data_IF_412806902570
#
_entry.id   IF_412806902570
#
_cell.length_a   1.000
_cell.length_b   1.000
_cell.length_c   1.000
_cell.angle_alpha   90.00
_cell.angle_beta   90.00
_cell.angle_gamma   90.00
#
_symmetry.space_group_name_H-M   'P 1'
#
loop_
_entity.id
_entity.type
_entity.pdbx_description
1 polymer ?
#
# COMPACT_ATOMS: atom_id res chain seq x y z
N UNK A 1 16.78 -18.77 1.12
CA UNK A 1 16.10 -18.32 2.84
C UNK A 1 14.74 -17.83 2.02
N UNK A 2 13.74 -17.14 2.60
CA UNK A 2 12.84 -16.54 2.14
C UNK A 2 12.14 -15.41 2.18
N UNK A 3 12.00 -14.85 1.02
CA UNK A 3 11.80 -13.80 0.11
C UNK A 3 11.19 -12.42 1.15
N UNK A 4 11.39 -11.34 1.34
CA UNK A 4 10.52 -10.59 2.46
C UNK A 4 9.74 -9.55 1.31
N UNK A 5 8.88 -9.43 2.20
CA UNK A 5 7.40 -8.26 1.66
C UNK A 5 7.45 -7.27 2.37
N UNK A 6 7.51 -6.24 1.47
CA UNK A 6 7.51 -4.85 1.75
C UNK A 6 6.43 -3.99 1.04
N UNK A 7 5.64 -3.33 2.03
CA UNK A 7 4.58 -2.40 1.90
C UNK A 7 4.93 -1.41 1.76
N UNK A 8 3.85 -0.30 0.68
CA UNK A 8 4.49 1.06 0.76
C UNK A 8 2.88 1.65 0.70
N UNK A 9 2.31 2.67 1.71
CA UNK A 9 1.51 2.77 2.12
C UNK A 9 1.34 4.28 2.45
N UNK A 10 0.26 4.80 2.68
CA UNK A 10 -0.41 6.29 2.64
C UNK A 10 -0.92 6.80 1.41
N UNK A 11 -1.40 8.49 1.95
CA UNK A 11 -2.56 8.98 0.53
C UNK A 11 -2.30 8.90 -0.75
N UNK A 12 -3.24 9.61 -1.82
CA UNK A 12 -2.91 10.11 -2.69
C UNK A 12 -1.85 11.54 -3.01
N UNK A 13 -1.24 10.80 -3.94
CA UNK A 13 0.17 11.67 -4.40
C UNK A 13 1.75 11.62 -3.28
N UNK A 14 1.49 10.73 -2.15
CA UNK A 14 2.40 10.38 -1.29
C UNK A 14 3.86 10.44 -2.43
N UNK A 15 4.10 9.74 -3.59
CA UNK A 15 5.09 9.32 -3.83
C UNK A 15 5.73 7.76 -3.73
N UNK A 16 4.85 7.52 -3.63
CA UNK A 16 4.71 5.36 -3.41
C UNK A 16 5.08 5.02 -4.31
N UNK A 17 4.94 5.71 -5.78
CA UNK A 17 5.21 5.00 -7.43
C UNK A 17 6.67 5.19 -7.59
N UNK A 18 7.29 5.92 -6.97
CA UNK A 18 8.25 7.08 -7.51
C UNK A 18 9.37 6.47 -6.68
N UNK A 19 9.02 6.06 -5.26
CA UNK A 19 10.03 5.52 -4.60
C UNK A 19 9.97 3.77 -4.42
N UNK A 20 9.18 2.95 -4.90
CA UNK A 20 8.72 1.84 -5.14
C UNK A 20 10.21 1.74 -6.41
N UNK A 21 9.67 1.91 -6.78
CA UNK A 21 10.72 2.18 -8.20
C UNK A 21 12.09 2.02 -7.92
N UNK A 22 12.43 3.46 -7.44
CA UNK A 22 14.33 3.06 -6.57
C UNK A 22 14.44 2.38 -6.03
N UNK A 23 13.47 1.92 -4.79
CA UNK A 23 14.17 0.31 -3.81
C UNK A 23 14.18 -0.34 -4.43
N UNK A 24 12.92 -0.56 -5.86
CA UNK A 24 13.46 -2.09 -6.60
C UNK A 24 14.99 -1.87 -7.45
N UNK A 25 15.15 -0.84 -7.80
CA UNK A 25 16.52 -0.49 -8.42
C UNK A 25 17.65 -0.81 -7.61
N UNK A 26 17.45 -0.33 -6.46
CA UNK A 26 18.61 -0.45 -5.42
C UNK A 26 18.74 -1.81 -4.95
N UNK A 27 17.72 -2.68 -4.73
CA UNK A 27 17.94 -4.12 -4.25
C UNK A 27 17.70 -5.02 -5.56
N UNK A 28 17.88 -4.86 -6.61
CA UNK A 28 18.31 -5.35 -7.77
C UNK A 28 20.04 -5.39 -8.20
N UNK A 29 20.22 -3.63 -8.07
CA UNK A 29 21.58 -3.59 -7.56
C UNK A 29 22.45 -4.56 -6.97
N UNK A 30 21.83 -4.52 -5.58
CA UNK A 30 22.69 -5.56 -4.89
C UNK A 30 22.27 -7.19 -4.96
N UNK A 31 22.07 -7.59 -6.30
CA UNK A 31 21.69 -8.93 -6.42
C UNK A 31 20.39 -9.57 -5.76
N UNK A 32 19.24 -8.84 -5.56
CA UNK A 32 18.11 -9.69 -4.91
C UNK A 32 17.17 -9.95 -6.33
N UNK A 33 16.50 -10.71 -6.37
CA UNK A 33 15.26 -11.35 -7.11
C UNK A 33 13.85 -10.00 -6.70
N UNK A 34 13.53 -9.35 -7.07
CA UNK A 34 13.04 -8.33 -6.57
C UNK A 34 11.52 -8.23 -7.94
N UNK A 35 10.22 -8.61 -7.11
CA UNK A 35 9.01 -8.27 -7.18
C UNK A 35 8.37 -7.03 -7.13
N UNK A 36 8.03 -6.27 -8.09
CA UNK A 36 7.03 -4.93 -7.80
C UNK A 36 6.07 -5.17 -8.39
N UNK A 37 4.84 -4.84 -7.63
CA UNK A 37 3.65 -5.30 -7.77
C UNK A 37 2.97 -4.01 -7.57
N UNK A 38 1.25 -3.93 -7.03
CA UNK A 38 0.21 -3.19 -6.95
C UNK A 38 -1.03 -3.78 -6.25
N UNK A 39 -2.04 -2.92 -5.36
CA UNK A 39 -3.29 -3.13 -5.00
C UNK A 39 -3.80 -2.04 -4.98
N UNK A 40 -5.31 -2.46 -5.85
CA UNK A 40 -5.86 -3.37 -6.38
C UNK A 40 -5.43 -3.79 -7.73
N UNK A 41 -4.68 -5.49 -8.12
CA UNK A 41 -4.31 -5.55 -9.25
C UNK A 41 -2.74 -6.52 -9.21
N UNK A 42 -1.79 -6.54 -10.17
CA UNK A 42 -0.91 -7.64 -10.02
C UNK A 42 -1.37 -8.64 -10.92
N UNK A 43 -2.44 -9.41 -10.45
CA UNK A 43 -2.70 -10.62 -11.50
C UNK A 43 -3.77 -10.11 -12.72
N UNK A 44 -3.95 -11.02 -13.54
CA UNK A 44 -5.23 -10.99 -14.57
C UNK A 44 -6.82 -10.89 -14.10
N UNK A 45 -6.76 -11.63 -12.95
CA UNK A 45 -8.49 -11.68 -12.08
C UNK A 45 -8.22 -10.55 -11.16
N UNK A 46 -7.16 -9.71 -10.62
CA UNK A 46 -7.24 -8.55 -9.70
C UNK A 46 -6.89 -7.44 -10.40
N UNK A 47 -6.69 -7.41 -11.61
CA UNK A 47 -6.87 -6.28 -13.09
C UNK A 47 -8.13 -6.03 -13.19
N UNK A 48 -9.06 -6.75 -13.30
CA UNK A 48 -9.86 -7.15 -13.68
C UNK A 48 -10.93 -6.28 -12.45
N UNK A 49 -11.23 -6.66 -11.58
CA UNK A 49 -11.19 -6.65 -10.12
C UNK A 49 -10.57 -4.96 -9.87
N UNK A 50 -9.94 -4.31 -10.00
CA UNK A 50 -9.17 -3.22 -10.14
C UNK A 50 -10.06 -2.60 -11.09
N UNK A 51 -10.25 -2.70 -12.20
CA UNK A 51 -11.00 -1.56 -12.97
C UNK A 51 -12.26 -1.32 -12.92
N UNK A 52 -12.99 -2.45 -12.17
CA UNK A 52 -14.47 -2.08 -11.85
C UNK A 52 -14.31 -1.03 -10.20
N UNK A 53 -12.97 -0.95 -9.13
CA UNK A 53 -13.06 -0.55 -7.78
C UNK A 53 -12.72 0.62 -8.34
N UNK A 54 -12.10 1.04 -9.57
CA UNK A 54 -11.87 2.41 -9.24
C UNK A 54 -11.92 3.27 -10.37
N UNK A 55 -13.37 2.64 -11.15
CA UNK A 55 -14.01 3.64 -11.82
C UNK A 55 -15.37 3.96 -11.37
N UNK A 56 -16.10 4.73 -12.10
CA UNK A 56 -17.64 4.86 -11.72
C UNK A 56 -17.81 6.29 -10.56
N UNK A 57 -18.90 6.27 -9.95
CA UNK A 57 -19.26 7.29 -9.34
C UNK A 57 -18.46 7.06 -7.98
N UNK A 58 -18.41 7.54 -6.93
CA UNK A 58 -17.77 7.60 -5.97
C UNK A 58 -18.72 6.78 -4.40
N UNK A 59 -20.23 7.10 -4.51
CA UNK A 59 -21.02 5.82 -4.21
C UNK A 59 -22.01 4.26 -4.61
N UNK A 60 -20.74 4.26 -5.76
CA UNK A 60 -20.72 2.76 -6.69
C UNK A 60 -20.99 2.17 -5.75
N UNK A 61 -20.36 1.83 -4.68
CA UNK A 61 -20.17 0.77 -3.39
C UNK A 61 -20.04 1.07 -2.16
N UNK A 62 -21.46 0.53 -1.77
CA UNK A 62 -21.09 0.60 0.11
C UNK A 62 -19.59 0.34 0.16
N UNK A 63 -19.28 0.86 1.43
CA UNK A 63 -17.84 0.41 1.94
C UNK A 63 -17.60 -0.64 2.44
N UNK A 64 -18.48 -1.55 2.88
CA UNK A 64 -17.90 -3.23 2.95
C UNK A 64 -18.02 -3.98 1.70
N UNK A 65 -18.76 -3.61 0.50
CA UNK A 65 -18.71 -4.64 -0.45
C UNK A 65 -17.43 -4.31 -1.66
N UNK A 66 -17.22 -2.48 -1.21
CA UNK A 66 -16.34 -2.04 -1.70
C UNK A 66 -15.00 -2.87 -1.18
N UNK A 67 -14.77 -3.36 0.36
CA UNK A 67 -13.63 -3.92 1.44
C UNK A 67 -13.63 -5.52 0.57
N UNK A 68 -14.87 -6.29 0.41
CA UNK A 68 -15.01 -7.42 -0.18
C UNK A 68 -14.17 -7.87 -1.42
N UNK A 69 -14.76 -6.52 -2.64
CA UNK A 69 -14.06 -6.79 -3.64
C UNK A 69 -12.31 -6.62 -3.64
N UNK A 70 -12.00 -5.60 -2.76
CA UNK A 70 -10.48 -5.54 -2.34
C UNK A 70 -10.17 -6.57 -1.86
N UNK A 71 -10.67 -7.45 -0.83
CA UNK A 71 -10.06 -8.99 -0.70
C UNK A 71 -10.04 -9.93 -2.17
N UNK A 72 -11.08 -9.98 -2.23
CA UNK A 72 -11.43 -10.53 -3.22
C UNK A 72 -10.20 -10.48 -4.78
N UNK A 73 -9.70 -9.78 -4.57
CA UNK A 73 -8.05 -9.25 -5.44
C UNK A 73 -6.95 -9.88 -4.99
N UNK A 74 -6.69 -9.46 -3.62
CA UNK A 74 -5.78 -9.55 -2.87
C UNK A 74 -5.91 -10.57 -2.50
N UNK A 75 -6.38 -11.60 -2.26
CA UNK A 75 -6.87 -13.51 -2.27
C UNK A 75 -6.02 -13.80 -3.28
N UNK A 76 -6.18 -13.10 -4.78
CA UNK A 76 -6.13 -13.64 -6.17
C UNK A 76 -4.38 -13.34 -6.06
N UNK A 77 -4.09 -12.11 -5.62
CA UNK A 77 -2.97 -11.39 -5.83
C UNK A 77 -2.02 -12.17 -4.82
N UNK A 78 -2.54 -12.51 -3.89
CA UNK A 78 -1.86 -13.65 -2.55
C UNK A 78 -0.93 -14.58 -3.24
N UNK A 79 -2.07 -15.54 -3.44
CA UNK A 79 -2.03 -16.99 -4.15
C UNK A 79 -1.04 -16.92 -5.23
N UNK A 80 -1.25 -16.17 -6.58
CA UNK A 80 -0.71 -16.54 -7.50
C UNK A 80 0.58 -15.46 -8.26
N UNK A 81 0.95 -14.87 -6.84
CA UNK A 81 1.89 -13.84 -7.29
C UNK A 81 2.99 -13.83 -6.06
N UNK A 82 2.23 -13.15 -4.90
CA UNK A 82 3.12 -12.59 -4.05
C UNK A 82 3.72 -13.97 -3.04
N UNK A 83 3.30 -14.71 -2.79
CA UNK A 83 3.04 -16.40 -1.53
C UNK A 83 4.20 -16.83 -2.66
N UNK A 84 4.20 -17.17 -3.81
CA UNK A 84 5.56 -17.75 -4.71
C UNK A 84 6.17 -17.05 -4.66
N UNK A 85 6.32 -16.00 -4.96
CA UNK A 85 7.80 -15.20 -5.28
C UNK A 85 8.52 -15.23 -4.01
N UNK A 86 7.77 -15.59 -2.81
CA UNK A 86 8.40 -15.47 -1.16
C UNK A 86 9.00 -16.75 -0.97
N UNK A 87 8.13 -17.84 -1.96
CA UNK A 87 8.65 -18.48 -1.58
C UNK A 87 10.28 -18.91 -2.40
N UNK A 88 10.22 -18.47 -3.50
CA UNK A 88 11.38 -18.62 -4.36
C UNK A 88 12.63 -17.57 -3.48
N UNK A 89 12.09 -17.15 -2.50
CA UNK A 89 13.00 -16.20 -1.74
C UNK A 89 13.11 -14.36 -2.89
N UNK A 90 12.38 -14.44 -3.66
CA UNK A 90 12.24 -13.27 -3.52
C UNK A 90 12.01 -12.06 -2.99
N UNK A 91 12.31 -10.65 -3.11
CA UNK A 91 11.35 -9.29 -2.07
C UNK A 91 10.36 -9.06 -3.23
N UNK A 92 9.49 -8.52 -2.68
CA UNK A 92 8.14 -8.32 -3.24
C UNK A 92 8.08 -6.96 -2.66
N UNK A 93 7.78 -5.89 -3.49
CA UNK A 93 7.51 -4.46 -3.00
C UNK A 93 5.75 -4.32 -3.64
N UNK A 94 5.27 -3.84 -2.96
CA UNK A 94 3.92 -3.75 -3.30
C UNK A 94 3.44 -2.19 -2.91
N UNK A 95 3.10 -1.45 -3.96
CA UNK A 95 2.08 -0.15 -3.83
C UNK A 95 0.85 -0.48 -3.30
N UNK A 96 0.71 -0.51 -1.83
CA UNK A 96 -0.27 -0.89 -1.11
C UNK A 96 -0.87 -2.50 -1.11
N UNK A 97 -1.69 -2.60 0.29
CA UNK A 97 -1.90 -4.11 0.87
C UNK A 97 -2.93 -3.64 1.74
N UNK A 98 -3.00 -4.72 2.37
CA UNK A 98 -4.30 -4.49 3.73
C UNK A 98 -4.26 -3.53 4.48
N UNK A 99 -2.95 -2.67 5.08
CA UNK A 99 -3.37 -1.15 5.62
C UNK A 99 -4.35 -0.42 4.77
N UNK A 100 -4.53 -0.56 3.57
CA UNK A 100 -4.82 0.54 2.56
C UNK A 100 -6.47 0.03 3.09
N UNK A 101 -7.16 -1.26 3.07
CA UNK A 101 -8.24 -1.47 3.51
C UNK A 101 -8.78 -1.30 4.75
N UNK A 102 -8.10 -1.42 5.44
CA UNK A 102 -8.32 -0.93 6.80
C UNK A 102 -8.67 0.65 6.92
N UNK A 103 -7.63 1.52 6.40
CA UNK A 103 -7.56 3.28 6.38
C UNK A 103 -8.60 3.60 5.00
N UNK A 104 -8.92 2.73 4.45
CA UNK A 104 -10.10 3.16 3.12
C UNK A 104 -11.41 2.71 3.97
N UNK A 105 -11.65 1.69 3.83
CA UNK A 105 -12.71 1.14 4.14
C UNK A 105 -13.47 1.38 5.39
N UNK A 106 -12.19 1.33 6.25
CA UNK A 106 -12.75 0.79 7.97
C UNK A 106 -12.87 2.40 8.61
N UNK A 107 -11.60 2.85 8.31
CA UNK A 107 -11.59 4.41 9.39
C UNK A 107 -12.26 5.39 8.40
N UNK A 108 -11.86 6.08 7.61
CA UNK A 108 -12.50 7.05 6.50
C UNK A 108 -13.79 6.02 6.13
N UNK A 109 -14.07 5.37 5.79
CA UNK A 109 -15.07 4.78 4.56
C UNK A 109 -16.36 4.27 5.56
N UNK A 110 -15.82 3.66 7.34
CA UNK A 110 -16.90 3.76 8.06
C UNK A 110 -17.25 2.42 8.46
N UNK A 111 -16.76 1.21 8.16
CA UNK A 111 -16.94 -0.09 8.37
C UNK A 111 -15.82 -0.31 9.79
N UNK A 112 -16.79 -1.03 10.67
CA UNK A 112 -16.31 -0.80 11.46
C UNK A 112 -14.24 -1.84 11.57
N UNK A 113 -13.48 -1.43 12.20
CA UNK A 113 -12.31 -1.80 12.06
C UNK A 113 -12.10 -3.18 12.24
N UNK A 114 -13.01 -4.12 13.27
CA UNK A 114 -13.02 -5.60 13.40
C UNK A 114 -13.60 -6.43 12.75
N UNK A 115 -14.58 -5.92 11.58
CA UNK A 115 -14.76 -6.23 10.67
C UNK A 115 -13.98 -6.44 9.74
N UNK A 116 -13.00 -5.64 9.50
CA UNK A 116 -11.81 -5.91 8.10
C UNK A 116 -10.91 -6.88 9.12
N UNK A 117 -10.48 -6.50 9.92
CA UNK A 117 -9.97 -7.64 11.00
C UNK A 117 -10.53 -9.37 10.62
N UNK A 118 -11.32 -9.36 10.65
CA UNK A 118 -12.15 -10.52 10.80
C UNK A 118 -12.34 -11.23 9.32
N UNK A 119 -12.70 -10.22 8.06
CA UNK A 119 -12.54 -10.42 6.73
C UNK A 119 -10.62 -10.90 6.31
N UNK A 120 -10.10 -10.22 7.08
CA UNK A 120 -8.69 -10.32 7.16
C UNK A 120 -8.12 -11.74 7.17
N UNK A 121 -8.58 -11.94 8.37
CA UNK A 121 -8.09 -13.45 9.16
C UNK A 121 -8.71 -14.23 8.56
N UNK A 122 -10.13 -14.80 7.55
CA UNK A 122 -10.87 -15.36 6.93
C UNK A 122 -10.34 -15.75 5.84
N UNK A 123 -9.46 -14.39 4.95
CA UNK A 123 -9.44 -14.29 3.49
C UNK A 123 -7.97 -14.68 3.34
N UNK A 124 -7.10 -14.45 4.52
CA UNK A 124 -5.32 -14.26 4.20
C UNK A 124 -4.86 -15.11 5.46
N UNK A 125 -5.68 -15.05 6.83
CA UNK A 125 -4.91 -15.85 8.07
C UNK A 125 -4.26 -14.89 8.57
N UNK A 126 -2.83 -15.38 9.14
CA UNK A 126 -1.69 -14.11 9.28
C UNK A 126 -0.49 -14.21 8.39
N UNK A 127 -1.26 -13.79 6.90
CA UNK A 127 -0.29 -12.94 6.24
C UNK A 127 -0.32 -11.82 6.33
N UNK A 128 1.02 -11.55 6.42
CA UNK A 128 0.95 -9.92 6.31
C UNK A 128 2.36 -9.66 6.11
N UNK A 129 2.71 -8.55 5.85
CA UNK A 129 3.92 -7.44 5.13
C UNK A 129 5.09 -7.70 6.31
N UNK A 130 6.86 -7.76 5.84
CA UNK A 130 7.79 -8.17 7.13
C UNK A 130 7.70 -6.92 7.43
N UNK A 131 7.54 -5.62 6.61
CA UNK A 131 7.57 -4.05 6.95
C UNK A 131 6.73 -3.15 5.49
N UNK A 132 6.15 -2.44 6.45
CA UNK A 132 5.00 -1.14 5.96
C UNK A 132 5.78 0.29 5.94
N UNK A 133 6.37 0.70 4.86
CA UNK A 133 6.65 1.96 4.36
C UNK A 133 5.47 3.09 4.35
N UNK A 134 4.97 4.05 5.62
CA UNK A 134 4.01 4.90 5.15
C UNK A 134 4.15 6.00 5.21
N UNK A 135 4.14 6.63 3.65
CA UNK A 135 4.53 7.62 3.16
C UNK A 135 3.07 8.68 3.42
N UNK A 136 3.78 9.58 5.02
CA UNK A 136 2.92 10.80 5.21
C UNK A 136 2.75 11.97 4.31
N UNK A 137 2.18 12.28 3.88
CA UNK A 137 1.76 13.59 3.35
C UNK A 137 0.49 14.28 3.92
N UNK A 138 0.98 15.71 3.39
CA UNK A 138 -0.51 16.71 3.68
C UNK A 138 -1.34 16.22 2.67
N UNK A 139 -2.87 15.62 2.68
CA UNK A 139 -3.60 15.98 1.47
C UNK A 139 -3.80 16.37 0.33
N UNK A 140 -3.81 18.09 0.82
CA UNK A 140 -3.96 19.13 -0.20
C UNK A 140 -2.70 19.33 -0.84
N UNK A 141 -1.10 18.56 -0.75
CA UNK A 141 -0.08 18.44 -1.13
C UNK A 141 -0.22 17.04 -2.12
N UNK A 142 -0.87 16.32 -1.26
CA UNK A 142 -0.98 14.88 -1.91
C UNK A 142 -1.74 14.99 -3.43
N UNK A 143 -2.64 15.69 -3.21
CA UNK A 143 -3.76 15.95 -4.41
C UNK A 143 -3.68 16.73 -5.34
N UNK A 144 -2.55 17.77 -4.83
CA UNK A 144 -2.09 18.69 -6.20
C UNK A 144 -1.35 18.07 -6.62
N UNK A 145 -0.43 17.06 -6.30
CA UNK A 145 0.84 16.24 -6.98
C UNK A 145 -0.13 15.27 -7.92
N UNK A 146 -1.26 14.86 -7.43
CA UNK A 146 -1.82 13.89 -8.69
C UNK A 146 -2.26 14.94 -9.56
N UNK A 147 -2.94 16.00 -9.52
CA UNK A 147 -3.72 16.68 -10.69
C UNK A 147 -2.54 16.97 -11.48
N UNK A 148 -1.58 17.62 -10.80
CA UNK A 148 -0.45 18.09 -11.96
C UNK A 148 0.35 16.88 -12.63
N UNK A 149 0.33 15.33 -12.16
CA UNK A 149 0.40 14.31 -13.28
C UNK A 149 -0.41 14.98 -14.39
N UNK A 150 -1.53 14.93 -14.53
CA UNK A 150 -2.37 14.73 -15.82
C UNK A 150 -3.56 13.86 -16.04
N UNK A 151 -3.06 13.33 -15.20
CA UNK A 151 -3.84 11.53 -15.55
C UNK A 151 -5.64 11.89 -14.92
N UNK A 152 -6.05 10.83 -15.77
CA UNK A 152 -7.67 11.30 -15.18
C UNK A 152 -7.97 10.49 -14.07
N UNK A 153 -8.65 11.47 -12.70
CA UNK A 153 -8.63 11.18 -11.30
C UNK A 153 -9.46 9.76 -10.93
N UNK A 154 -9.13 9.15 -10.74
CA UNK A 154 -9.50 7.67 -9.89
C UNK A 154 -10.79 8.14 -9.08
N UNK A 155 -11.59 6.68 -8.58
CA UNK A 155 -12.41 7.60 -7.90
C UNK A 155 -12.57 7.46 -6.80
N UNK A 156 -11.16 7.13 -6.31
CA UNK A 156 -11.05 7.73 -4.66
C UNK A 156 -10.24 9.18 -4.70
N UNK A 157 -9.89 9.50 -5.70
CA UNK A 157 -9.44 11.05 -5.52
C UNK A 157 -10.08 11.97 -5.74
N UNK A 158 -11.52 11.77 -6.05
CA UNK A 158 -12.42 12.36 -5.74
C UNK A 158 -13.59 13.03 -4.95
N UNK A 159 -12.82 12.05 -3.89
CA UNK A 159 -13.87 12.20 -2.46
C UNK A 159 -13.23 13.51 -1.49
N UNK A 160 -14.30 13.95 -0.72
CA UNK A 160 -13.92 14.95 0.19
C UNK A 160 -13.03 15.19 0.68
N UNK A 161 -12.41 16.54 0.76
CA UNK A 161 -11.00 16.67 1.62
C UNK A 161 -11.35 16.02 3.13
N UNK A 162 -12.12 15.81 3.74
CA UNK A 162 -12.55 15.31 5.15
C UNK A 162 -12.54 14.00 4.78
N UNK A 163 -12.85 13.22 3.84
CA UNK A 163 -12.28 12.13 3.84
C UNK A 163 -10.62 11.80 3.87
N UNK A 164 -9.81 12.64 2.83
CA UNK A 164 -8.29 12.54 3.00
C UNK A 164 -7.83 12.95 4.04
N UNK A 165 -8.53 13.87 5.05
CA UNK A 165 -7.97 14.26 6.16
C UNK A 165 -8.00 12.76 7.36
N UNK A 166 -9.49 11.46 7.47
CA UNK A 166 -9.15 10.87 7.85
C UNK A 166 -8.73 9.36 7.82
N UNK A 167 -8.65 9.59 6.50
CA UNK A 167 -7.51 8.73 5.55
C UNK A 167 -6.03 8.92 6.20
N UNK A 168 -5.14 10.34 5.87
CA UNK A 168 -4.08 10.08 6.77
C UNK A 168 -4.19 9.79 8.18
N UNK A 169 -5.17 10.17 9.16
CA UNK A 169 -5.05 10.11 10.29
C UNK A 169 -5.08 8.45 10.33
N UNK A 170 -5.86 7.67 10.04
CA UNK A 170 -5.80 5.88 9.83
C UNK A 170 -4.20 5.36 9.32
N UNK A 171 -3.82 5.82 8.63
CA UNK A 171 -2.51 5.62 8.27
C UNK A 171 -1.47 5.75 9.55
N UNK A 172 -1.77 7.02 10.28
CA UNK A 172 -0.93 7.42 10.97
C UNK A 172 -1.23 6.11 12.77
N UNK A 173 -2.30 6.39 12.65
CA UNK A 173 -3.02 5.35 13.88
C UNK A 173 -2.57 3.86 13.35
N UNK A 174 -2.73 3.34 12.30
CA UNK A 174 -2.25 1.94 12.06
C UNK A 174 -0.41 1.79 12.38
N UNK A 175 0.31 2.78 12.41
CA UNK A 175 1.61 2.72 12.10
C UNK A 175 1.85 2.94 13.99
N UNK A 176 1.02 3.73 14.96
CA UNK A 176 1.43 3.62 16.40
C UNK A 176 0.75 2.45 17.26
N UNK A 177 0.03 1.85 16.25
CA UNK A 177 -0.77 0.09 16.87
C UNK A 177 0.19 -0.88 16.53
N UNK A 178 1.07 -0.75 15.63
CA UNK A 178 2.18 -2.40 15.02
C UNK A 178 3.56 -1.10 14.50
N UNK A 179 3.77 -0.92 15.57
CA UNK A 179 5.51 0.23 15.47
C UNK A 179 6.78 -0.98 15.22
N UNK A 180 6.66 -2.39 15.73
CA UNK A 180 7.10 -3.71 14.84
C UNK A 180 7.48 -3.76 13.23
N UNK A 181 6.27 -3.42 13.11
CA UNK A 181 5.91 -3.51 11.07
C UNK A 181 6.44 -2.12 10.41
N UNK A 182 5.17 -1.31 10.75
CA UNK A 182 5.17 0.07 10.61
C UNK A 182 5.97 1.36 10.87
N UNK A 183 6.71 1.23 9.30
CA UNK A 183 7.57 3.04 10.04
C UNK A 183 6.13 3.77 9.05
N UNK A 184 6.69 5.45 9.19
CA UNK A 184 6.14 6.29 9.08
C UNK A 184 7.50 7.08 8.42
N UNK A 185 7.32 7.78 7.01
CA UNK A 185 8.09 8.80 6.55
C UNK A 185 7.77 9.85 6.04
N UNK A 186 8.29 11.11 6.22
CA UNK A 186 7.78 12.21 5.97
C UNK A 186 7.94 12.37 4.19
N UNK A 187 6.74 11.84 3.76
CA UNK A 187 6.43 12.26 2.22
C UNK A 187 6.30 13.47 1.75
N UNK A 188 6.35 14.74 2.57
CA UNK A 188 6.65 15.82 2.09
C UNK A 188 7.78 16.54 1.58
N UNK A 189 8.94 15.47 2.56
CA UNK A 189 10.48 15.64 2.26
C UNK A 189 10.56 15.39 0.67
N UNK A 190 12.56 16.23 0.30
CA UNK A 190 12.88 15.72 -1.58
C UNK A 190 12.66 13.96 -1.20
N UNK A 191 12.91 13.62 -2.90
CA UNK A 191 12.60 12.58 -3.35
C UNK A 191 13.59 11.58 -2.83
N UNK A 192 15.25 12.31 -2.86
CA UNK A 192 16.12 11.94 -2.30
C UNK A 192 16.48 11.61 -0.73
N UNK A 193 15.79 12.79 -0.28
CA UNK A 193 15.76 12.41 1.65
C UNK A 193 14.99 10.94 1.62
N UNK A 194 12.96 11.06 1.21
CA UNK A 194 12.73 10.17 1.27
C UNK A 194 12.96 8.62 1.39
N UNK A 195 13.65 8.79 -0.04
CA UNK A 195 14.59 7.26 -0.44
C UNK A 195 15.45 7.10 0.49
N UNK A 196 16.37 8.23 1.30
CA UNK A 196 17.46 7.62 1.89
C UNK A 196 16.90 7.43 3.20
N UNK A 197 15.76 7.59 3.62
CA UNK A 197 14.84 6.78 5.03
C UNK A 197 14.59 5.90 4.50
N UNK A 198 14.26 5.88 3.36
CA UNK A 198 13.20 4.30 3.31
C UNK A 198 14.33 3.60 3.16
N UNK A 199 15.55 3.53 2.59
CA UNK A 199 16.39 2.24 2.68
C UNK A 199 17.41 1.91 4.04
N UNK A 200 17.59 3.57 5.13
CA UNK A 200 17.95 2.91 6.72
C UNK A 200 17.06 1.96 6.58
N UNK A 201 15.89 2.81 7.08
CA UNK A 201 14.66 1.82 7.39
C UNK A 201 14.39 0.26 7.14
N UNK A 202 14.65 -0.33 6.08
CA UNK A 202 14.79 -1.17 5.16
C UNK A 202 16.24 -2.10 5.62
N UNK A 203 17.68 -1.31 6.20
CA UNK A 203 18.43 -1.75 6.51
C UNK A 203 18.34 -2.25 7.97
N UNK A 204 17.62 -1.30 8.92
CA UNK A 204 17.69 -1.46 10.24
C UNK A 204 16.75 -2.70 10.49
N UNK A 205 15.67 -2.96 10.19
CA UNK A 205 14.20 -4.03 10.37
C UNK A 205 15.05 -5.35 9.71
N UNK A 206 15.26 -5.40 8.15
CA UNK A 206 15.07 -6.38 7.87
C UNK A 206 16.57 -6.96 7.31
N UNK A 207 17.73 -5.98 7.72
CA UNK A 207 19.01 -6.38 7.44
C UNK A 207 19.53 -6.64 6.33
N UNK A 208 19.51 -5.83 5.35
CA UNK A 208 19.44 -5.68 4.01
C UNK A 208 20.68 -5.41 3.04
N UNK A 209 21.42 -4.81 4.30
CA UNK A 209 22.51 -3.59 3.55
C UNK A 209 22.86 -3.24 2.92
N UNK A 210 21.95 -2.76 2.32
CA UNK A 210 21.52 -1.45 1.11
C UNK A 210 22.41 0.02 1.43
N UNK A 211 23.22 0.31 2.02
CA UNK A 211 24.04 1.63 2.69
C UNK A 211 25.28 1.03 2.15
#
# INVERSE_FOLDING_TARGET
MRGRFITLEGGEGAGKTTLIQALADKLRQRGLDVVVTREPGGTPGAEVLREILLTGATDRWSPMTEALLMYAARVDHVERLIAPALQRGAWVLSDRFADSTTAYQGAAGGVPIERIKLLHQAALGNFKPDLTLILDVNPTIGIERTIARGEDATRFERFDPGFHGRLRRAFLDIADNEPDRCVVIDGGEAADIVFRHAVSTIDEHLGARLL
#
